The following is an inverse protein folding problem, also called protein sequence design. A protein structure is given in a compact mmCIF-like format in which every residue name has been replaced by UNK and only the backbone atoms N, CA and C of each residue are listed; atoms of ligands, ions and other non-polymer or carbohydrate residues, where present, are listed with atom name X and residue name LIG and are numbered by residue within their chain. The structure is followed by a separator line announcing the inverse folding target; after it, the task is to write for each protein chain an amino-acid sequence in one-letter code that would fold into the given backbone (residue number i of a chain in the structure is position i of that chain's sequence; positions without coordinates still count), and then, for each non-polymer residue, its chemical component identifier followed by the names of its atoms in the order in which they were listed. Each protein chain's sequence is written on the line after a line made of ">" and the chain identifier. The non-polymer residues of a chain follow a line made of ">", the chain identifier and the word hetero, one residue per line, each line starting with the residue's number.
data_IF_847753360762
#
_entry.id   IF_847753360762
#
_cell.length_a   1.000
_cell.length_b   1.000
_cell.length_c   1.000
_cell.angle_alpha   90.00
_cell.angle_beta   90.00
_cell.angle_gamma   90.00
#
_symmetry.space_group_name_H-M   'P 1'
#
loop_
_entity.id
_entity.type
_entity.pdbx_description
1 polymer ?
#
# COMPACT_ATOMS: atom_id res chain seq x y z
N UNK A 1 21.52 -22.08 -18.89
CA UNK A 1 20.93 -20.47 -18.18
C UNK A 1 22.04 -19.58 -17.73
N UNK A 2 22.54 -18.46 -17.77
CA UNK A 2 23.10 -18.15 -16.55
C UNK A 2 22.60 -17.58 -15.29
N UNK A 3 23.18 -18.21 -14.49
CA UNK A 3 22.05 -18.09 -12.48
C UNK A 3 21.90 -16.66 -12.55
N UNK A 4 22.42 -15.75 -12.53
CA UNK A 4 22.02 -14.19 -12.58
C UNK A 4 20.41 -14.12 -13.10
N UNK A 5 19.94 -14.77 -14.09
CA UNK A 5 18.68 -14.14 -14.71
C UNK A 5 17.73 -15.14 -13.73
N UNK A 6 17.78 -16.33 -13.00
CA UNK A 6 17.02 -16.73 -12.37
C UNK A 6 16.69 -16.28 -10.81
N UNK A 7 17.93 -16.13 -10.22
CA UNK A 7 17.71 -14.81 -9.01
C UNK A 7 17.36 -13.53 -9.34
N UNK A 8 17.19 -12.65 -10.04
CA UNK A 8 16.03 -11.55 -10.39
C UNK A 8 14.97 -12.21 -10.36
N UNK A 9 14.54 -13.02 -11.12
CA UNK A 9 12.66 -13.85 -11.32
C UNK A 9 12.05 -14.16 -9.91
N UNK A 10 13.12 -15.05 -9.06
CA UNK A 10 12.59 -15.28 -7.70
C UNK A 10 12.67 -14.34 -6.86
N UNK A 11 13.18 -13.34 -6.78
CA UNK A 11 13.11 -12.08 -6.41
C UNK A 11 11.95 -11.19 -6.59
N UNK A 12 11.68 -10.70 -7.70
CA UNK A 12 10.98 -10.29 -8.24
C UNK A 12 9.21 -10.52 -7.95
N UNK A 13 9.55 -12.06 -8.32
CA UNK A 13 8.20 -12.98 -7.84
C UNK A 13 7.42 -12.93 -6.05
N UNK A 14 8.46 -13.05 -5.16
CA UNK A 14 8.56 -12.07 -3.78
C UNK A 14 8.62 -10.73 -3.48
N UNK A 15 8.65 -9.99 -4.49
CA UNK A 15 8.16 -8.54 -4.51
C UNK A 15 7.04 -8.44 -4.75
N UNK A 16 6.56 -9.23 -5.61
CA UNK A 16 5.27 -9.21 -6.26
C UNK A 16 4.22 -9.53 -5.23
N UNK A 17 4.68 -10.84 -4.71
CA UNK A 17 3.91 -11.46 -3.01
C UNK A 17 3.76 -10.35 -2.19
N UNK A 18 4.51 -9.87 -1.95
CA UNK A 18 4.76 -8.32 -0.76
C UNK A 18 3.29 -7.90 -1.34
N UNK A 19 3.64 -7.01 -2.16
CA UNK A 19 2.33 -5.94 -2.64
C UNK A 19 1.32 -6.87 -2.55
N UNK A 20 1.13 -7.82 -3.06
CA UNK A 20 -0.22 -8.54 -2.57
C UNK A 20 -1.00 -8.80 -1.23
N UNK A 21 0.04 -9.54 -0.94
CA UNK A 21 0.62 -9.45 1.22
C UNK A 21 -0.33 -7.90 1.75
N UNK A 22 0.62 -6.88 1.19
CA UNK A 22 0.07 -5.48 1.54
C UNK A 22 -1.20 -5.00 1.73
N UNK A 23 -1.13 -5.03 0.64
CA UNK A 23 -2.90 -4.95 -0.20
C UNK A 23 -4.03 -5.74 0.85
N UNK A 24 -3.94 -7.19 0.67
CA UNK A 24 -4.87 -7.20 1.66
C UNK A 24 -4.56 -7.24 3.23
N UNK A 25 -3.66 -6.92 3.71
CA UNK A 25 -3.33 -5.87 5.33
C UNK A 25 -4.01 -4.64 5.14
N UNK A 26 -3.66 -4.23 4.26
CA UNK A 26 -4.56 -2.87 4.05
C UNK A 26 -6.27 -2.65 4.00
N UNK A 27 -6.51 -3.89 3.63
CA UNK A 27 -8.00 -3.95 3.80
C UNK A 27 -8.78 -4.59 4.41
N UNK A 28 -8.01 -5.58 5.35
CA UNK A 28 -7.82 -5.95 6.57
C UNK A 28 -8.24 -5.13 7.27
N UNK A 29 -7.07 -4.06 7.84
CA UNK A 29 -7.11 -2.95 8.66
C UNK A 29 -7.78 -2.19 8.24
N UNK A 30 -8.72 -2.08 7.08
CA UNK A 30 -9.69 -0.90 6.49
C UNK A 30 -10.89 -1.30 7.08
N UNK A 31 -11.16 -3.13 7.12
CA UNK A 31 -12.55 -3.25 7.70
C UNK A 31 -12.38 -3.37 8.96
N UNK A 32 -11.31 -3.58 9.68
CA UNK A 32 -11.25 -3.50 11.70
C UNK A 32 -11.40 -1.83 11.55
N UNK A 33 -11.09 -1.05 10.48
CA UNK A 33 -11.16 -0.21 10.99
C UNK A 33 -12.47 0.66 11.43
N UNK A 34 -13.81 0.47 10.28
CA UNK A 34 -14.68 0.78 10.19
C UNK A 34 -15.64 -0.04 10.83
N UNK A 35 -15.26 -1.25 11.49
CA UNK A 35 -15.88 -1.68 12.14
C UNK A 35 -16.09 -0.62 13.32
N UNK A 36 -14.43 -0.57 14.35
CA UNK A 36 -14.23 0.20 15.16
C UNK A 36 -14.80 1.85 14.96
N UNK A 37 -14.77 2.21 14.05
CA UNK A 37 -15.17 3.56 13.97
C UNK A 37 -16.74 3.35 13.76
N UNK A 38 -18.10 2.60 13.36
CA UNK A 38 -18.71 2.50 13.56
C UNK A 38 -19.32 1.80 15.17
N UNK A 39 -18.53 1.32 15.74
CA UNK A 39 -18.99 1.15 17.50
C UNK A 39 -18.83 1.84 18.26
N UNK A 40 -17.61 3.00 18.00
CA UNK A 40 -17.59 4.31 18.50
C UNK A 40 -18.55 5.16 18.46
N UNK A 41 -19.38 5.39 17.55
CA UNK A 41 -20.52 6.50 16.89
C UNK A 41 -21.12 6.73 17.64
N UNK A 42 -21.45 4.58 18.14
CA UNK A 42 -22.89 4.45 18.44
C UNK A 42 -22.51 4.45 20.39
N UNK A 43 -21.47 4.13 20.76
CA UNK A 43 -21.13 4.41 21.99
C UNK A 43 -20.75 5.34 22.66
N UNK A 44 -19.98 6.53 21.90
CA UNK A 44 -19.72 7.88 22.27
C UNK A 44 -20.01 8.80 21.41
N UNK A 45 -20.73 9.12 20.60
CA UNK A 45 -20.99 10.42 19.72
C UNK A 45 -19.36 10.18 18.51
N UNK A 46 -20.03 11.24 17.58
CA UNK A 46 -18.82 11.71 16.58
C UNK A 46 -17.52 12.51 17.35
N UNK A 47 -16.48 11.43 17.91
CA UNK A 47 -15.59 11.90 18.66
C UNK A 47 -14.59 12.09 18.23
N UNK A 48 -14.15 11.31 16.55
CA UNK A 48 -13.02 11.19 15.90
C UNK A 48 -13.52 10.59 14.63
N UNK A 49 -13.27 11.50 13.46
CA UNK A 49 -13.19 10.88 11.87
C UNK A 49 -11.63 11.05 11.51
N UNK A 50 -11.55 9.98 11.26
CA UNK A 50 -9.74 9.66 10.40
C UNK A 50 -9.98 9.65 9.07
N UNK A 51 -8.92 11.10 8.27
CA UNK A 51 -8.77 11.13 6.95
C UNK A 51 -8.94 10.27 6.30
N UNK A 52 -8.06 9.13 6.23
CA UNK A 52 -7.74 7.92 5.46
C UNK A 52 -8.84 7.06 5.47
N UNK A 53 -9.37 6.65 6.58
CA UNK A 53 -11.08 6.40 6.42
C UNK A 53 -12.36 7.20 5.32
N UNK A 54 -12.07 8.28 5.82
CA UNK A 54 -13.41 9.65 5.05
C UNK A 54 -12.87 9.40 3.59
N UNK A 55 -11.96 9.36 2.89
CA UNK A 55 -11.28 8.97 1.75
C UNK A 55 -11.52 7.30 1.23
N UNK A 56 -11.98 6.30 2.28
CA UNK A 56 -11.74 5.21 1.85
C UNK A 56 -10.31 4.59 1.56
N UNK A 57 -9.25 5.01 1.82
CA UNK A 57 -7.85 4.96 1.08
C UNK A 57 -7.38 3.60 1.19
N UNK A 58 -7.85 2.82 2.20
CA UNK A 58 -7.67 1.73 2.59
C UNK A 58 -7.90 0.71 1.59
N UNK A 59 -9.49 0.65 1.43
CA UNK A 59 -10.05 -0.13 0.24
C UNK A 59 -9.39 -0.17 -0.89
N UNK A 60 -9.31 1.37 -1.93
CA UNK A 60 -9.52 1.76 -3.29
C UNK A 60 -8.02 1.28 -3.22
N UNK A 61 -7.00 1.72 -1.89
CA UNK A 61 -5.12 1.23 -2.82
C UNK A 61 -5.03 -0.01 -2.65
N UNK A 62 -5.90 -0.72 -1.52
CA UNK A 62 -5.79 -2.26 -1.35
C UNK A 62 -5.60 -2.84 -2.72
N UNK A 63 -6.79 -2.82 -3.43
CA UNK A 63 -7.41 -3.02 -4.96
C UNK A 63 -6.16 -2.90 -5.58
N UNK A 64 -5.59 -1.81 -5.89
CA UNK A 64 -4.63 -1.33 -6.75
C UNK A 64 -2.87 -1.99 -6.45
N UNK A 65 -2.93 -1.91 -5.05
CA UNK A 65 -0.94 -2.86 -4.46
C UNK A 65 -1.61 -3.96 -5.19
N UNK A 66 -2.84 -4.79 -4.75
CA UNK A 66 -3.10 -6.21 -4.60
C UNK A 66 -2.76 -6.56 -6.62
N UNK A 67 -3.53 -5.47 -7.16
CA UNK A 67 -3.66 -5.88 -8.93
C UNK A 67 -1.65 -5.17 -9.33
N UNK A 68 -1.37 -4.52 -8.46
CA UNK A 68 0.20 -4.05 -8.90
C UNK A 68 1.05 -5.02 -8.92
N UNK A 69 0.94 -6.02 -7.40
CA UNK A 69 1.76 -7.17 -7.13
C UNK A 69 1.06 -8.68 -8.21
N UNK A 70 0.29 -8.80 -8.58
CA UNK A 70 -0.02 -9.79 -9.85
C UNK A 70 0.22 -9.57 -10.55
N UNK A 71 0.62 -8.60 -11.41
CA UNK A 71 0.99 -8.23 -12.52
C UNK A 71 2.70 -8.44 -12.43
N UNK A 72 3.54 -7.98 -11.21
CA UNK A 72 5.22 -8.36 -10.90
C UNK A 72 4.90 -9.87 -10.61
N UNK A 73 4.36 -10.19 -10.12
CA UNK A 73 4.32 -12.09 -10.60
C UNK A 73 4.19 -12.57 -11.81
N UNK A 74 3.07 -12.17 -12.43
CA UNK A 74 2.94 -12.85 -14.31
C UNK A 74 4.15 -12.47 -14.82
N UNK A 75 4.80 -11.08 -14.11
CA UNK A 75 6.09 -10.69 -15.00
C UNK A 75 7.08 -11.88 -15.14
N UNK A 76 7.28 -12.02 -13.72
CA UNK A 76 8.33 -13.44 -13.60
C UNK A 76 8.18 -14.46 -14.35
N UNK A 77 6.55 -14.94 -14.48
CA UNK A 77 6.00 -15.97 -15.29
C UNK A 77 6.46 -15.66 -16.93
N UNK A 78 5.86 -14.94 -17.58
CA UNK A 78 5.45 -14.52 -18.88
C UNK A 78 6.43 -13.72 -19.26
N UNK A 79 8.05 -13.73 -19.64
CA UNK A 79 8.08 -12.32 -20.20
C UNK A 79 8.16 -12.06 -21.33
N UNK A 80 6.65 -11.43 -21.64
CA UNK A 80 6.69 -10.60 -22.90
C UNK A 80 6.88 -8.90 -22.88
N UNK A 81 7.22 -8.36 -23.66
CA UNK A 81 7.58 -6.77 -23.87
C UNK A 81 6.72 -5.87 -23.24
N UNK A 82 4.97 -6.53 -24.01
CA UNK A 82 3.79 -5.66 -23.51
C UNK A 82 3.82 -5.86 -21.83
N UNK A 83 3.85 -7.23 -21.43
CA UNK A 83 3.42 -7.45 -19.73
C UNK A 83 4.50 -6.73 -18.91
N UNK A 84 6.14 -6.52 -19.87
CA UNK A 84 6.76 -5.89 -18.68
C UNK A 84 6.50 -4.28 -18.49
N UNK A 85 5.84 -3.63 -20.09
CA UNK A 85 5.31 -2.31 -20.44
C UNK A 85 3.68 -1.87 -19.05
N UNK A 86 3.10 -3.12 -18.92
CA UNK A 86 2.30 -2.71 -18.25
C UNK A 86 2.33 -3.03 -16.62
N UNK A 87 3.31 -4.45 -16.26
CA UNK A 87 3.94 -4.12 -14.93
C UNK A 87 4.73 -3.32 -14.69
N UNK A 88 4.98 -1.92 -15.06
CA UNK A 88 5.81 -1.24 -15.28
C UNK A 88 4.76 0.14 -14.82
N UNK A 89 3.86 0.25 -15.77
CA UNK A 89 2.64 0.96 -15.31
C UNK A 89 2.04 0.70 -14.43
N UNK A 90 1.36 -0.23 -13.94
CA UNK A 90 0.67 -0.41 -12.71
C UNK A 90 1.57 -0.27 -11.53
N UNK A 91 2.72 -0.85 -11.57
CA UNK A 91 3.38 -0.04 -10.31
C UNK A 91 4.12 1.57 -10.51
N UNK A 92 3.82 1.94 -11.40
CA UNK A 92 4.37 3.82 -11.48
C UNK A 92 2.71 4.19 -10.48
N UNK A 93 1.83 3.63 -10.69
CA UNK A 93 0.49 3.66 -10.11
C UNK A 93 0.23 3.60 -9.14
N UNK A 94 0.91 2.60 -8.72
CA UNK A 94 0.97 2.09 -7.30
C UNK A 94 1.84 3.29 -6.51
N UNK A 95 3.04 2.91 -6.71
CA UNK A 95 3.89 3.95 -5.92
C UNK A 95 3.36 6.03 -5.78
N UNK A 96 2.49 6.23 -7.09
CA UNK A 96 1.69 7.34 -6.94
C UNK A 96 0.53 7.60 -5.75
N UNK A 97 0.08 6.16 -5.99
CA UNK A 97 -1.40 5.86 -4.95
C UNK A 97 -0.30 5.62 -3.51
N UNK A 98 0.64 5.26 -3.13
CA UNK A 98 1.16 5.34 -1.77
C UNK A 98 1.79 6.50 -1.34
N UNK A 99 2.44 7.53 -2.51
CA UNK A 99 2.86 8.75 -2.53
C UNK A 99 1.59 9.87 -1.59
N UNK A 100 0.31 9.41 -2.26
CA UNK A 100 -0.99 10.09 -2.04
C UNK A 100 -1.46 10.03 -0.50
N UNK A 101 -1.45 8.60 0.13
CA UNK A 101 -1.44 7.98 1.19
C UNK A 101 -0.62 8.55 2.15
N UNK A 102 0.52 8.77 1.76
CA UNK A 102 1.77 9.05 2.70
C UNK A 102 1.44 10.73 3.22
N UNK A 103 0.76 10.96 2.37
CA UNK A 103 0.47 12.59 2.31
C UNK A 103 -0.98 12.48 3.31
N UNK A 104 -2.07 12.08 2.99
CA UNK A 104 -2.92 11.95 3.49
C UNK A 104 -2.54 11.71 5.26
N UNK A 105 -1.96 10.54 5.58
CA UNK A 105 -2.03 10.10 6.83
C UNK A 105 -0.81 10.87 7.96
N UNK A 106 -0.11 11.62 6.94
CA UNK A 106 0.66 12.63 7.61
C UNK A 106 -0.10 13.38 8.25
N UNK A 107 -1.06 14.00 6.74
CA UNK A 107 -1.71 15.40 7.21
C UNK A 107 -3.18 14.85 8.97
N UNK A 108 -3.42 13.57 8.43
CA UNK A 108 -3.47 13.17 9.71
C UNK A 108 -3.17 13.01 11.22
N UNK A 109 -1.55 12.68 10.70
CA UNK A 109 -0.84 12.66 12.13
C UNK A 109 -0.79 14.33 12.95
N UNK A 110 -0.87 14.83 12.29
CA UNK A 110 -0.69 16.90 12.48
C UNK A 110 -1.74 17.11 13.06
N UNK A 111 -3.15 16.47 13.02
CA UNK A 111 -4.62 16.95 13.10
C UNK A 111 -4.44 16.38 14.79
N UNK A 112 -3.97 14.89 14.91
CA UNK A 112 -3.73 14.09 16.19
C UNK A 112 -3.06 14.85 16.73
N UNK A 113 -2.42 15.24 16.34
CA UNK A 113 -0.75 15.99 17.28
C UNK A 113 -1.35 17.32 17.96
N UNK A 114 -2.22 18.25 16.91
CA UNK A 114 -2.55 19.21 17.51
C UNK A 114 -3.88 19.34 18.16
N UNK A 115 -4.88 17.81 18.23
CA UNK A 115 -5.65 17.76 19.27
C UNK A 115 -5.66 17.18 20.74
N UNK A 116 -6.40 17.40 21.70
CA UNK A 116 -6.69 17.71 23.12
C UNK A 116 -5.43 16.67 23.59
N UNK A 117 -5.26 17.45 24.79
CA UNK A 117 -4.01 17.00 25.78
C UNK A 117 -4.40 15.15 26.47
N UNK A 118 -5.78 15.09 26.65
CA UNK A 118 -6.14 14.03 27.06
C UNK A 118 -7.14 12.99 25.97
N UNK A 119 -6.44 12.08 25.16
CA UNK A 119 -6.82 11.83 23.89
C UNK A 119 -7.85 10.38 24.54
N UNK A 120 -8.83 10.26 24.35
CA UNK A 120 -10.09 9.10 24.80
C UNK A 120 -9.17 7.58 24.29
N UNK A 121 -9.80 6.78 24.60
CA UNK A 121 -9.17 5.33 24.21
C UNK A 121 -9.38 4.92 22.66
N UNK A 122 -10.72 5.90 22.55
CA UNK A 122 -10.90 5.25 21.00
C UNK A 122 -9.77 6.03 19.70
N UNK A 123 -9.18 7.59 20.38
CA UNK A 123 -8.66 7.95 19.33
C UNK A 123 -6.98 7.49 19.38
N UNK A 124 -6.97 6.59 20.49
CA UNK A 124 -5.64 6.56 20.71
C UNK A 124 -5.66 5.07 19.59
N UNK A 125 -6.90 4.09 19.95
CA UNK A 125 -6.53 3.23 18.85
C UNK A 125 -6.77 3.54 17.60
N UNK A 126 -7.54 4.61 17.08
CA UNK A 126 -7.54 4.76 15.55
C UNK A 126 -6.14 5.41 15.14
N UNK A 127 -5.72 6.38 16.12
CA UNK A 127 -3.93 6.92 15.77
C UNK A 127 -3.25 5.27 15.10
N UNK A 128 -3.55 4.55 16.22
CA UNK A 128 -2.64 3.02 15.85
C UNK A 128 -2.42 2.66 14.84
N UNK A 129 -4.03 2.01 14.33
CA UNK A 129 -4.69 1.85 12.97
C UNK A 129 -3.77 2.62 11.68
N UNK A 130 -3.85 4.18 12.18
CA UNK A 130 -2.90 5.01 10.72
C UNK A 130 -1.52 4.84 10.97
N UNK A 131 -0.89 4.45 12.06
CA UNK A 131 0.67 4.02 12.36
C UNK A 131 0.67 2.69 11.43
N UNK A 132 0.03 1.96 11.39
CA UNK A 132 0.35 0.75 10.68
C UNK A 132 -0.24 0.68 9.23
N UNK A 133 -1.21 1.87 8.88
CA UNK A 133 -1.34 1.98 7.26
C UNK A 133 -0.29 2.65 7.17
N UNK A 134 0.46 3.89 7.67
CA UNK A 134 1.41 4.52 7.33
C UNK A 134 2.88 3.74 6.82
N UNK A 135 3.22 2.85 7.68
CA UNK A 135 3.91 1.73 7.68
C UNK A 135 4.37 0.49 6.75
N UNK A 136 2.75 -0.07 6.15
CA UNK A 136 2.41 -0.96 5.10
C UNK A 136 2.08 -0.13 3.88
N UNK A 137 2.39 1.71 4.00
CA UNK A 137 2.18 2.24 2.49
C UNK A 137 3.61 2.59 2.46
N UNK A 138 4.47 2.57 3.35
CA UNK A 138 5.79 2.92 3.05
C UNK A 138 6.40 1.85 2.20
N UNK A 139 5.84 0.50 2.80
CA UNK A 139 6.33 -1.09 2.18
C UNK A 139 6.55 -0.85 0.76
N UNK A 140 4.90 -0.51 0.67
CA UNK A 140 4.32 -0.84 -0.69
C UNK A 140 5.21 0.16 -1.54
N UNK A 141 5.54 1.61 -1.51
CA UNK A 141 6.20 2.71 -2.08
C UNK A 141 8.03 2.09 -2.14
N UNK A 142 8.32 1.44 -1.14
CA UNK A 142 10.02 0.48 -1.66
C UNK A 142 9.93 -0.53 -2.36
N UNK A 143 8.58 -1.56 -2.06
CA UNK A 143 8.86 -2.01 -2.95
C UNK A 143 8.11 -2.05 -4.49
N UNK A 144 7.50 -1.14 -4.91
CA UNK A 144 7.29 -0.68 -6.23
C UNK A 144 8.20 0.22 -6.87
N UNK A 145 8.90 1.13 -6.38
CA UNK A 145 10.33 1.89 -6.45
C UNK A 145 11.31 0.66 -7.05
N UNK A 146 11.06 -0.62 -6.31
CA UNK A 146 12.29 -1.50 -6.78
C UNK A 146 12.01 -2.19 -8.11
N UNK A 147 10.73 -2.09 -7.93
CA UNK A 147 10.13 -3.19 -9.22
C UNK A 147 10.16 -2.84 -10.73
N UNK A 148 9.89 -1.54 -10.29
CA UNK A 148 9.91 0.06 -11.44
C UNK A 148 11.38 0.18 -11.79
N UNK A 149 12.43 -0.61 -11.04
CA UNK A 149 13.78 0.11 -11.13
C UNK A 149 14.20 -1.55 -12.29
N UNK A 150 13.43 -2.55 -11.59
CA UNK A 150 13.83 -3.48 -12.56
C UNK A 150 13.52 -4.01 -13.56
N UNK A 151 11.64 -3.71 -13.82
CA UNK A 151 11.22 -3.33 -15.09
C UNK A 151 11.67 -2.48 -15.77
N UNK A 152 12.63 -1.22 -15.64
CA UNK A 152 13.00 -0.57 -16.32
C UNK A 152 14.44 -0.92 -17.23
N UNK A 153 14.84 -1.45 -16.09
CA UNK A 153 16.45 -2.03 -16.62
C UNK A 153 15.85 -3.59 -17.20
N UNK A 154 15.24 -3.85 -17.30
CA UNK A 154 14.80 -5.05 -18.02
C UNK A 154 14.12 -4.70 -19.86
N UNK A 155 13.75 -3.44 -19.90
CA UNK A 155 12.87 -3.10 -20.93
C UNK A 155 14.15 -2.65 -21.48
N UNK A 156 14.91 -1.62 -21.19
CA UNK A 156 16.45 -0.67 -22.11
C UNK A 156 17.83 -1.85 -22.20
N UNK A 157 17.88 -2.53 -21.64
CA UNK A 157 19.03 -3.13 -21.42
C UNK A 157 18.57 -4.71 -22.18
N UNK A 158 17.14 -5.00 -22.76
CA UNK A 158 16.81 -5.97 -24.00
C UNK A 158 17.09 -6.07 -25.17
N UNK A 159 17.52 -4.45 -25.45
CA UNK A 159 17.65 -4.10 -26.92
C UNK A 159 19.54 -4.27 -27.16
#
# INVERSE_FOLDING_TARGET
>A
MPRTRLWIREETRMLGAIQIMTGILLDCLGLLWMYLFFTQIVAFGATYTPIALLTAYPFWSSWLFIFSGAFTVLLEKRRSPFLVSYALVVNIISACISVIGLLLLSIEFIKYSKSSKNPLWPQKTGKLLSEYLFILTILELSVTSIVIHWAFQAKYTGR
#
